data_IF_927237840165
#
_entry.id   IF_927237840165
#
_cell.length_a   1.000
_cell.length_b   1.000
_cell.length_c   1.000
_cell.angle_alpha   90.00
_cell.angle_beta   90.00
_cell.angle_gamma   90.00
#
_symmetry.space_group_name_H-M   'P 1'
#
loop_
_entity.id
_entity.type
_entity.pdbx_description
1 polymer ?
#
# COMPACT_ATOMS: atom_id res chain seq x y z
N UNK A 1 -28.07 -3.24 19.15
CA UNK A 1 -28.25 -2.58 19.82
C UNK A 1 -27.33 -3.84 20.32
N UNK A 2 -26.06 -3.15 21.25
CA UNK A 2 -25.01 -3.34 21.70
C UNK A 2 -25.87 -4.15 23.04
N UNK A 3 -25.42 -5.11 23.41
CA UNK A 3 -25.48 -5.90 24.77
C UNK A 3 -24.80 -5.23 26.11
N UNK A 4 -25.37 -4.64 26.72
CA UNK A 4 -25.06 -3.70 27.84
C UNK A 4 -25.80 -5.17 28.88
N UNK A 5 -24.31 -4.99 29.83
CA UNK A 5 -24.16 -5.57 31.04
C UNK A 5 -25.29 -5.11 32.19
N UNK A 6 -26.44 -4.78 32.14
CA UNK A 6 -27.06 -4.61 33.21
C UNK A 6 -26.88 -5.28 34.68
N UNK A 7 -26.38 -6.66 34.37
CA UNK A 7 -26.15 -7.35 36.01
C UNK A 7 -25.08 -7.61 36.67
N UNK A 8 -24.07 -7.50 36.06
CA UNK A 8 -22.55 -7.13 36.65
C UNK A 8 -22.04 -5.85 36.98
N UNK A 9 -22.21 -5.28 36.55
CA UNK A 9 -21.22 -4.04 36.76
C UNK A 9 -22.18 -2.45 36.59
N UNK A 10 -22.54 -1.35 37.31
CA UNK A 10 -23.54 -0.34 37.69
C UNK A 10 -23.21 0.67 36.16
N UNK A 11 -23.75 0.83 35.06
CA UNK A 11 -23.83 2.23 34.63
C UNK A 11 -23.02 2.94 33.86
N UNK A 12 -21.28 2.22 33.87
CA UNK A 12 -20.18 3.04 33.14
C UNK A 12 -19.70 1.99 32.09
N UNK A 13 -20.48 1.15 31.68
CA UNK A 13 -19.98 0.14 30.58
C UNK A 13 -19.61 1.31 29.56
N UNK A 14 -18.25 1.40 29.17
CA UNK A 14 -18.10 2.15 27.76
C UNK A 14 -17.86 0.97 26.72
N UNK A 15 -18.09 1.73 25.65
CA UNK A 15 -17.76 0.50 24.31
C UNK A 15 -16.63 0.79 23.98
N UNK A 16 -15.55 -0.59 24.11
CA UNK A 16 -14.30 -0.56 23.33
C UNK A 16 -13.91 -0.72 21.99
N UNK A 17 -14.00 -1.90 21.70
CA UNK A 17 -14.36 -2.41 20.38
C UNK A 17 -14.87 -3.34 19.84
N UNK A 18 -15.09 -3.72 18.80
CA UNK A 18 -15.12 -5.06 18.25
C UNK A 18 -14.44 -5.75 16.99
N UNK A 19 -13.91 -6.71 16.68
CA UNK A 19 -13.34 -7.37 15.74
C UNK A 19 -13.41 -8.57 15.26
N UNK A 20 -14.02 -9.25 14.07
CA UNK A 20 -14.37 -10.50 13.76
C UNK A 20 -12.92 -11.41 13.48
N UNK A 21 -13.71 -12.54 13.80
CA UNK A 21 -13.23 -13.69 13.57
C UNK A 21 -12.33 -14.14 12.39
N UNK A 22 -11.12 -14.56 12.17
CA UNK A 22 -10.53 -15.01 11.37
C UNK A 22 -11.35 -15.72 9.90
N UNK A 23 -12.15 -16.10 10.29
CA UNK A 23 -13.12 -16.73 8.99
C UNK A 23 -14.42 -16.05 8.74
N UNK A 24 -14.61 -15.01 9.48
CA UNK A 24 -15.81 -14.05 9.26
C UNK A 24 -17.23 -14.57 9.76
N UNK A 25 -17.30 -15.41 10.89
CA UNK A 25 -18.34 -16.47 11.65
C UNK A 25 -18.42 -15.61 13.16
N UNK A 26 -17.45 -14.99 13.44
CA UNK A 26 -18.11 -14.76 14.74
C UNK A 26 -17.11 -13.77 14.94
N UNK A 27 -18.12 -12.73 15.46
CA UNK A 27 -17.77 -11.07 16.13
C UNK A 27 -17.58 -11.01 17.29
N UNK A 28 -16.07 -10.37 17.62
CA UNK A 28 -16.12 -10.13 19.20
C UNK A 28 -16.21 -9.08 19.43
N UNK A 29 -16.85 -8.65 20.66
CA UNK A 29 -17.60 -7.11 21.30
C UNK A 29 -16.27 -7.00 22.74
N UNK A 30 -16.09 -6.13 22.73
CA UNK A 30 -15.41 -5.55 24.47
C UNK A 30 -16.56 -4.65 24.65
N UNK A 31 -16.66 -4.39 26.12
CA UNK A 31 -17.19 -3.17 26.87
C UNK A 31 -15.30 -3.03 27.61
N UNK A 32 -15.50 -2.41 28.82
CA UNK A 32 -14.57 -1.89 29.60
C UNK A 32 -14.22 -3.29 30.53
N UNK A 33 -15.01 -4.12 30.86
CA UNK A 33 -14.46 -5.08 31.75
C UNK A 33 -15.23 -6.67 31.26
N UNK A 34 -15.61 -6.88 30.12
CA UNK A 34 -16.30 -8.07 29.48
C UNK A 34 -15.70 -8.14 28.25
N UNK A 35 -16.08 -9.66 27.63
CA UNK A 35 -16.17 -9.53 26.45
C UNK A 35 -17.25 -10.44 25.94
N UNK A 36 -17.86 -10.27 24.80
CA UNK A 36 -18.62 -11.37 24.25
C UNK A 36 -18.54 -11.74 23.11
N UNK A 37 -18.81 -13.02 22.22
CA UNK A 37 -18.55 -13.69 21.19
C UNK A 37 -20.26 -13.60 20.46
N UNK A 38 -20.46 -12.94 19.76
CA UNK A 38 -21.23 -12.86 18.79
C UNK A 38 -21.36 -13.66 17.40
N UNK A 39 -22.49 -14.43 17.33
CA UNK A 39 -22.44 -15.29 16.14
C UNK A 39 -23.45 -14.64 15.00
N UNK A 40 -22.70 -14.08 13.82
CA UNK A 40 -23.61 -13.35 12.84
C UNK A 40 -24.46 -14.16 12.03
N UNK A 41 -24.45 -15.55 12.05
CA UNK A 41 -25.76 -15.99 11.51
C UNK A 41 -26.70 -16.60 12.42
N UNK A 42 -26.75 -16.68 13.36
CA UNK A 42 -27.50 -16.90 14.42
C UNK A 42 -28.59 -15.63 14.68
N UNK A 43 -29.64 -15.79 14.12
CA UNK A 43 -31.20 -15.13 14.22
C UNK A 43 -31.81 -14.58 15.47
N UNK A 44 -31.35 -15.36 16.63
CA UNK A 44 -31.82 -15.29 17.89
C UNK A 44 -31.53 -14.07 18.47
N UNK A 45 -32.51 -13.50 19.19
CA UNK A 45 -32.52 -11.80 19.80
C UNK A 45 -31.45 -11.34 20.94
N UNK A 46 -30.81 -12.66 21.59
CA UNK A 46 -29.86 -13.27 22.37
C UNK A 46 -29.33 -13.96 22.20
N UNK A 47 -28.04 -13.34 21.19
CA UNK A 47 -26.87 -14.05 20.64
C UNK A 47 -25.57 -13.57 21.23
N UNK A 48 -25.31 -12.80 22.08
CA UNK A 48 -24.17 -12.63 22.90
C UNK A 48 -23.95 -13.56 23.72
N UNK A 49 -22.74 -14.12 23.34
CA UNK A 49 -22.05 -15.09 24.52
C UNK A 49 -21.25 -14.40 25.68
N UNK A 50 -21.03 -14.39 26.50
CA UNK A 50 -20.11 -14.16 28.21
C UNK A 50 -18.82 -14.62 27.71
N UNK A 51 -17.94 -14.35 27.35
CA UNK A 51 -16.57 -15.30 26.76
C UNK A 51 -15.64 -14.80 28.33
N UNK A 52 -15.94 -13.26 28.72
CA UNK A 52 -14.78 -13.65 29.79
C UNK A 52 -14.88 -12.06 30.64
N UNK A 53 -14.52 -11.98 31.83
CA UNK A 53 -15.24 -10.54 32.52
C UNK A 53 -13.77 -10.25 33.59
N UNK A 54 -14.10 -9.46 34.33
CA UNK A 54 -12.95 -9.41 35.95
C UNK A 54 -12.25 -10.92 36.23
N UNK A 55 -11.27 -10.87 36.24
CA UNK A 55 -10.51 -11.78 36.99
C UNK A 55 -9.86 -11.28 38.15
N UNK A 56 -10.24 -10.06 38.67
CA UNK A 56 -9.50 -9.78 39.60
C UNK A 56 -9.96 -9.18 40.42
N UNK A 57 -10.59 -8.50 41.50
CA UNK A 57 -10.83 -6.92 42.15
C UNK A 57 -10.97 -6.19 41.07
N UNK A 58 -11.97 -6.06 41.25
CA UNK A 58 -12.38 -4.50 39.99
C UNK A 58 -11.54 -3.53 39.88
N UNK A 59 -11.04 -2.80 40.92
CA UNK A 59 -9.87 -1.97 41.49
C UNK A 59 -8.62 -1.96 40.36
N UNK A 60 -8.04 -3.38 40.35
CA UNK A 60 -7.12 -4.08 39.94
C UNK A 60 -7.33 -4.35 38.33
N UNK A 61 -8.49 -4.60 37.93
CA UNK A 61 -8.58 -5.08 36.70
C UNK A 61 -8.03 -3.47 35.78
N UNK A 62 -7.54 -4.13 34.63
CA UNK A 62 -6.88 -3.01 34.35
C UNK A 62 -7.49 -2.78 32.81
N UNK A 63 -9.30 -3.05 32.67
CA UNK A 63 -9.96 -2.75 31.79
C UNK A 63 -9.96 -2.54 30.28
N UNK A 64 -10.92 -3.52 29.43
CA UNK A 64 -10.50 -4.07 27.78
C UNK A 64 -10.54 -2.62 27.37
N UNK A 65 -10.14 -2.74 26.43
CA UNK A 65 -9.66 -1.90 25.66
C UNK A 65 -9.43 -2.26 23.66
N UNK A 66 -8.70 -1.86 22.74
CA UNK A 66 -8.85 -1.79 21.65
C UNK A 66 -8.54 -3.61 20.98
N UNK A 67 -9.10 -4.05 20.54
CA UNK A 67 -8.99 -5.38 19.81
C UNK A 67 -8.11 -5.64 18.48
N UNK A 68 -7.71 -6.35 18.04
CA UNK A 68 -7.03 -6.39 16.70
C UNK A 68 -6.41 -7.95 16.28
N UNK A 69 -6.98 -8.44 15.39
CA UNK A 69 -6.68 -9.76 14.43
C UNK A 69 -5.49 -9.36 14.02
N UNK A 70 -4.65 -10.47 14.50
CA UNK A 70 -3.41 -10.83 14.16
C UNK A 70 -3.09 -11.60 13.01
N UNK A 71 -2.08 -11.65 12.46
CA UNK A 71 -1.51 -12.62 11.05
C UNK A 71 -1.36 -13.95 11.93
N UNK A 72 -1.25 -14.35 12.60
CA UNK A 72 -1.20 -15.52 13.76
C UNK A 72 -2.50 -16.31 13.76
N UNK A 73 -3.74 -15.54 13.30
CA UNK A 73 -5.06 -15.69 13.54
C UNK A 73 -5.15 -15.60 15.16
N UNK A 74 -5.08 -15.00 16.20
CA UNK A 74 -5.00 -15.05 17.37
C UNK A 74 -5.92 -13.74 17.78
N UNK A 75 -7.01 -13.31 18.13
CA UNK A 75 -7.14 -11.59 18.54
C UNK A 75 -6.52 -11.14 19.70
N UNK A 76 -6.06 -10.04 19.92
CA UNK A 76 -5.10 -9.49 21.02
C UNK A 76 -5.83 -7.85 21.48
N UNK A 77 -5.65 -7.95 22.45
CA UNK A 77 -6.99 -7.15 23.11
C UNK A 77 -6.38 -6.23 24.24
N UNK A 78 -6.39 -5.41 24.11
CA UNK A 78 -5.42 -4.22 24.80
C UNK A 78 -5.92 -4.16 26.48
N UNK A 79 -5.58 -2.92 26.97
CA UNK A 79 -5.68 -2.61 28.20
C UNK A 79 -5.90 -1.18 28.16
N UNK A 80 -7.26 -0.88 29.26
CA UNK A 80 -7.55 0.90 29.16
C UNK A 80 -6.02 1.84 29.50
N UNK A 81 -5.88 3.04 29.53
CA UNK A 81 -4.95 3.71 29.62
C UNK A 81 -3.00 3.08 29.43
N UNK A 82 -3.17 2.05 28.82
CA UNK A 82 -2.26 0.87 28.48
C UNK A 82 -1.52 0.69 29.86
N UNK A 83 -1.82 0.43 31.22
CA UNK A 83 -1.71 0.62 32.72
C UNK A 83 -0.60 -0.56 32.68
N UNK A 84 -1.39 -1.49 31.96
CA UNK A 84 -0.47 -2.98 31.81
C UNK A 84 1.02 -3.16 30.69
N UNK A 85 1.97 -4.03 31.09
CA UNK A 85 2.62 -4.07 30.11
C UNK A 85 2.53 -5.72 29.71
N UNK A 86 1.08 -5.80 29.64
CA UNK A 86 0.42 -7.74 29.12
C UNK A 86 -0.65 -7.26 28.53
N UNK A 87 -0.86 -7.76 27.33
CA UNK A 87 -2.45 -8.13 26.43
C UNK A 87 -3.29 -9.38 26.92
N UNK A 88 -4.23 -9.57 26.67
CA UNK A 88 -4.74 -10.16 27.05
C UNK A 88 -5.12 -10.93 25.51
N UNK A 89 -5.81 -12.64 25.01
CA UNK A 89 -5.96 -12.66 23.69
C UNK A 89 -6.57 -14.07 23.00
N UNK A 90 -7.55 -14.26 22.61
CA UNK A 90 -7.76 -15.12 22.13
C UNK A 90 -7.58 -16.14 21.04
N UNK A 91 -7.12 -17.61 22.02
CA UNK A 91 -6.36 -18.05 21.30
C UNK A 91 -6.79 -18.97 19.81
N UNK A 92 -8.31 -19.33 19.89
CA UNK A 92 -9.29 -19.85 18.80
C UNK A 92 -10.02 -18.99 18.32
N UNK A 93 -10.33 -18.12 17.83
CA UNK A 93 -11.21 -16.84 17.65
C UNK A 93 -12.27 -17.42 17.09
N UNK A 94 -11.99 -18.73 15.90
CA UNK A 94 -12.89 -19.35 15.10
C UNK A 94 -13.68 -20.36 15.95
N UNK A 95 -13.60 -20.37 17.28
CA UNK A 95 -14.41 -21.70 17.86
C UNK A 95 -15.84 -20.48 19.00
N UNK A 96 -16.65 -21.16 18.75
CA UNK A 96 -17.93 -20.10 19.52
C UNK A 96 -17.96 -21.28 20.98
N UNK A 97 -17.98 -19.86 22.13
CA UNK A 97 -18.30 -20.06 23.51
C UNK A 97 -16.60 -20.56 23.77
N UNK A 98 -16.67 -21.35 24.93
CA UNK A 98 -14.91 -21.59 25.66
C UNK A 98 -13.89 -22.10 25.20
N UNK A 99 -14.47 -22.52 24.08
CA UNK A 99 -13.37 -23.57 23.26
C UNK A 99 -12.62 -22.46 22.02
N UNK A 100 -12.77 -21.43 22.53
CA UNK A 100 -12.13 -19.88 21.75
C UNK A 100 -10.78 -20.21 22.22
N UNK A 101 -10.80 -20.41 23.95
CA UNK A 101 -9.47 -20.21 25.20
C UNK A 101 -8.70 -18.97 24.96
N UNK A 102 -9.69 -18.12 25.62
CA UNK A 102 -9.27 -16.55 26.12
C UNK A 102 -8.26 -17.20 26.98
N UNK A 103 -7.08 -15.96 26.64
CA UNK A 103 -5.59 -16.15 27.62
C UNK A 103 -5.78 -14.23 28.59
N UNK A 104 -6.07 -14.73 29.78
CA UNK A 104 -6.01 -13.12 30.39
C UNK A 104 -4.73 -12.79 30.56
N UNK A 105 -3.79 -11.87 30.24
CA UNK A 105 -2.48 -11.29 30.30
C UNK A 105 -1.34 -12.36 29.53
N UNK A 106 -2.04 -12.73 28.71
CA UNK A 106 -0.95 -14.10 27.82
C UNK A 106 -0.17 -13.77 27.03
N UNK A 107 0.22 -12.13 26.81
CA UNK A 107 1.47 -11.66 26.11
C UNK A 107 1.72 -10.47 27.20
N UNK A 108 3.20 -10.70 26.77
CA UNK A 108 3.67 -9.81 27.73
C UNK A 108 4.65 -9.00 26.68
N UNK A 109 5.03 -7.13 27.10
CA UNK A 109 6.15 -6.93 26.70
C UNK A 109 6.92 -6.30 27.72
N UNK A 110 8.07 -6.73 27.79
CA UNK A 110 8.99 -6.57 28.91
C UNK A 110 9.82 -5.07 29.15
N UNK A 111 9.35 -3.78 28.34
CA UNK A 111 10.07 -2.44 27.89
C UNK A 111 9.25 -1.42 27.90
N UNK A 112 7.54 -1.74 27.50
CA UNK A 112 6.76 -0.49 27.52
C UNK A 112 5.53 -0.82 28.33
N UNK A 113 4.76 -0.04 28.86
CA UNK A 113 3.49 0.36 29.13
C UNK A 113 2.66 0.93 28.61
N UNK A 114 2.45 0.27 27.12
CA UNK A 114 2.12 1.28 25.81
C UNK A 114 1.17 -0.36 24.88
N UNK A 115 0.35 -1.10 25.44
CA UNK A 115 -0.22 -1.92 25.09
C UNK A 115 -1.84 -1.91 24.97
N UNK A 116 -2.46 -0.73 25.03
CA UNK A 116 -3.20 -0.56 24.73
C UNK A 116 -3.96 -0.65 23.16
N UNK A 117 -3.18 -0.63 22.81
CA UNK A 117 -3.62 -1.11 21.30
C UNK A 117 -2.73 -2.65 20.44
N UNK A 118 -3.67 -3.39 20.23
CA UNK A 118 -2.54 -4.20 19.17
C UNK A 118 -1.92 -3.10 17.63
N UNK A 119 -0.40 -3.63 17.48
CA UNK A 119 0.11 -2.46 16.58
C UNK A 119 -1.14 -2.59 15.42
N UNK A 120 -0.88 -1.63 14.96
CA UNK A 120 -1.45 -2.01 13.20
C UNK A 120 -0.89 -2.65 12.40
N UNK A 121 -1.59 -3.82 12.57
CA UNK A 121 -0.92 -5.01 11.41
C UNK A 121 -2.16 -5.17 10.54
N UNK A 122 -1.43 -4.50 9.26
CA UNK A 122 -2.68 -4.65 7.72
C UNK A 122 -2.89 -6.05 7.83
N UNK A 123 -3.78 -6.60 7.05
CA UNK A 123 -4.21 -8.22 6.61
C UNK A 123 -4.03 -7.87 5.36
N UNK A 124 -2.52 -8.95 5.08
CA UNK A 124 -2.00 -9.60 4.01
C UNK A 124 -2.23 -10.58 3.92
N UNK A 125 -2.96 -11.53 4.54
CA UNK A 125 -3.83 -12.39 4.37
C UNK A 125 -5.14 -12.95 3.67
N UNK A 126 -5.10 -11.59 3.37
CA UNK A 126 -6.44 -11.38 2.49
C UNK A 126 -6.12 -11.72 0.85
N UNK A 127 -4.90 -12.01 0.51
CA UNK A 127 -4.89 -12.68 -1.11
C UNK A 127 -4.55 -11.57 -2.01
N UNK A 128 -4.12 -11.69 -2.92
CA UNK A 128 -4.02 -11.16 -4.46
C UNK A 128 -5.54 -10.51 -4.58
N UNK A 129 -6.05 -8.96 -4.52
CA UNK A 129 -6.69 -8.70 -5.39
C UNK A 129 -7.32 -9.40 -6.46
N UNK A 130 -7.94 -10.32 -7.08
CA UNK A 130 -7.66 -10.93 -8.38
C UNK A 130 -8.76 -10.03 -9.27
N UNK A 131 -10.16 -9.66 -8.79
CA UNK A 131 -11.06 -8.22 -9.02
C UNK A 131 -10.34 -6.94 -9.77
N UNK A 132 -9.82 -6.72 -8.81
CA UNK A 132 -9.33 -5.18 -9.36
C UNK A 132 -7.35 -5.57 -9.50
N UNK A 133 -7.44 -5.84 -10.76
CA UNK A 133 -5.50 -5.38 -11.16
C UNK A 133 -5.54 -4.29 -10.51
N UNK A 134 -4.78 -3.41 -9.12
CA UNK A 134 -4.68 -3.19 -8.89
C UNK A 134 -3.07 -3.20 -9.38
N UNK A 135 -3.06 -2.25 -10.55
CA UNK A 135 -2.10 -2.06 -11.42
C UNK A 135 -1.07 -1.14 -10.48
N UNK A 136 -0.14 -1.10 -9.89
CA UNK A 136 0.96 0.39 -9.72
C UNK A 136 0.84 -0.03 -11.45
N UNK A 137 0.81 1.43 -11.74
CA UNK A 137 1.23 1.43 -13.95
C UNK A 137 2.58 0.74 -14.22
N UNK A 138 2.47 -0.76 -14.38
CA UNK A 138 4.01 -1.30 -15.25
C UNK A 138 3.18 -0.50 -15.83
N UNK A 139 4.68 0.49 -16.12
CA UNK A 139 5.04 0.69 -17.10
C UNK A 139 5.13 -0.72 -18.01
N UNK A 140 4.20 -0.40 -19.09
CA UNK A 140 3.92 -1.62 -19.95
C UNK A 140 5.44 -2.01 -20.28
N UNK A 141 6.59 -2.72 -19.90
CA UNK A 141 7.58 -3.01 -20.10
C UNK A 141 7.52 -4.08 -21.61
N UNK A 142 6.61 -3.61 -22.79
CA UNK A 142 6.71 -3.75 -24.40
C UNK A 142 8.04 -3.00 -24.27
N UNK A 143 9.00 -4.44 -24.09
CA UNK A 143 10.32 -4.45 -24.91
C UNK A 143 10.09 -3.50 -26.00
N UNK A 144 9.74 -2.45 -26.73
CA UNK A 144 10.31 -1.87 -27.55
C UNK A 144 10.93 -0.96 -27.27
N UNK A 145 12.16 -1.34 -26.82
CA UNK A 145 13.55 -0.44 -26.82
C UNK A 145 13.76 0.14 -28.66
N UNK A 146 12.91 0.83 -28.58
CA UNK A 146 13.12 1.27 -30.28
C UNK A 146 14.86 1.89 -30.18
N UNK A 147 15.45 1.71 -30.77
CA UNK A 147 17.02 1.81 -30.22
C UNK A 147 16.55 3.39 -30.69
N UNK A 148 17.24 4.33 -29.43
CA UNK A 148 17.26 5.98 -29.38
C UNK A 148 17.77 6.06 -30.77
N UNK A 149 17.20 7.09 -31.65
CA UNK A 149 17.85 7.44 -32.15
C UNK A 149 18.78 8.36 -32.01
N UNK A 150 19.63 8.17 -33.15
CA UNK A 150 21.13 8.54 -33.20
C UNK A 150 22.03 9.70 -33.86
N UNK A 151 22.00 11.03 -33.65
CA UNK A 151 23.15 11.66 -34.94
C UNK A 151 24.58 11.83 -34.58
N UNK A 152 25.17 11.15 -36.11
CA UNK A 152 26.70 11.18 -35.69
C UNK A 152 27.18 11.27 -37.25
N UNK A 153 28.25 11.98 -37.15
CA UNK A 153 28.81 12.07 -35.80
C UNK A 153 28.60 13.73 -35.48
N UNK A 154 28.41 14.06 -34.28
CA UNK A 154 28.07 14.96 -33.44
C UNK A 154 29.09 15.07 -32.34
N UNK A 155 30.37 16.49 -33.15
CA UNK A 155 30.20 17.28 -34.14
C UNK A 155 30.65 16.70 -35.86
N UNK A 156 29.95 17.19 -37.05
CA UNK A 156 30.31 16.72 -37.98
C UNK A 156 31.06 17.82 -38.77
N UNK A 157 32.14 17.63 -39.96
CA UNK A 157 32.36 19.12 -40.67
C UNK A 157 32.12 18.19 -42.29
N UNK A 158 31.51 17.15 -42.11
CA UNK A 158 30.91 17.16 -43.97
C UNK A 158 29.57 16.88 -44.03
N UNK A 159 29.40 15.75 -43.47
CA UNK A 159 27.99 14.99 -43.42
C UNK A 159 27.87 14.52 -42.02
N UNK A 160 26.30 14.60 -41.74
CA UNK A 160 25.61 13.39 -40.32
C UNK A 160 24.23 12.39 -41.29
N UNK A 161 24.78 11.88 -39.73
CA UNK A 161 23.95 10.76 -40.43
C UNK A 161 22.99 10.13 -39.30
N UNK A 162 21.79 9.76 -39.61
CA UNK A 162 20.44 9.97 -38.44
C UNK A 162 20.17 8.28 -38.50
N UNK A 163 20.51 7.67 -37.31
CA UNK A 163 20.61 6.23 -37.18
C UNK A 163 18.91 5.79 -36.51
N UNK A 164 18.73 4.89 -36.26
CA UNK A 164 17.65 4.07 -36.20
C UNK A 164 16.24 5.25 -36.78
N UNK A 165 15.86 5.94 -37.08
CA UNK A 165 14.83 6.84 -38.08
C UNK A 165 15.02 6.71 -39.37
N UNK A 166 15.09 5.01 -39.81
CA UNK A 166 15.15 5.16 -41.66
C UNK A 166 13.52 5.67 -42.21
N UNK A 167 14.06 6.76 -43.71
CA UNK A 167 13.06 6.81 -44.47
C UNK A 167 11.64 7.89 -43.48
N UNK A 168 12.06 7.99 -42.15
CA UNK A 168 11.25 9.18 -41.67
C UNK A 168 11.62 10.78 -42.08
N UNK A 169 10.26 11.41 -41.60
CA UNK A 169 10.95 12.94 -42.17
C UNK A 169 11.79 13.72 -41.32
N UNK A 170 12.44 14.46 -41.78
CA UNK A 170 13.56 15.15 -40.99
C UNK A 170 13.77 16.57 -41.40
N UNK A 171 13.57 17.48 -40.38
CA UNK A 171 13.45 18.68 -40.89
C UNK A 171 14.46 19.65 -39.95
N UNK A 172 15.36 20.42 -40.35
CA UNK A 172 16.49 21.15 -39.89
C UNK A 172 16.22 22.11 -39.72
N UNK A 173 16.57 23.22 -38.46
CA UNK A 173 16.09 24.16 -38.14
C UNK A 173 17.95 25.00 -37.58
N UNK A 174 17.98 26.22 -37.66
CA UNK A 174 19.11 27.34 -37.21
C UNK A 174 18.45 27.65 -35.75
N UNK A 175 18.93 28.20 -35.11
CA UNK A 175 19.17 28.92 -33.91
C UNK A 175 17.85 29.56 -33.72
N UNK A 176 17.03 29.92 -34.51
CA UNK A 176 16.74 31.35 -34.66
C UNK A 176 14.78 30.38 -34.82
N UNK A 177 15.05 28.92 -35.12
CA UNK A 177 13.76 28.24 -35.34
C UNK A 177 13.24 28.03 -36.71
N UNK A 178 13.88 28.73 -37.79
CA UNK A 178 13.71 28.83 -39.20
C UNK A 178 14.55 27.69 -39.81
N UNK A 179 13.66 27.41 -40.64
CA UNK A 179 13.93 26.07 -41.04
C UNK A 179 14.46 26.18 -42.48
N UNK A 180 15.40 25.32 -42.74
CA UNK A 180 16.46 25.07 -43.81
C UNK A 180 16.57 24.24 -44.83
N UNK A 181 16.06 22.97 -44.32
CA UNK A 181 15.49 22.02 -45.37
C UNK A 181 14.91 21.12 -44.83
N UNK A 182 13.90 19.95 -45.72
CA UNK A 182 13.29 18.92 -45.14
C UNK A 182 13.81 17.89 -46.46
N UNK A 183 14.24 16.28 -45.55
CA UNK A 183 14.33 15.69 -46.62
C UNK A 183 13.95 14.04 -45.42
N UNK A 184 13.50 13.10 -46.55
CA UNK A 184 13.21 11.54 -46.10
C UNK A 184 14.85 11.09 -46.00
N UNK A 185 15.90 11.54 -46.97
CA UNK A 185 17.57 10.35 -46.35
C UNK A 185 17.80 10.16 -45.08
N UNK A 186 18.90 9.15 -44.82
CA UNK A 186 19.04 9.45 -43.43
C UNK A 186 21.06 9.95 -43.84
N UNK A 187 21.64 10.10 -44.93
CA UNK A 187 22.63 11.00 -44.81
C UNK A 187 22.60 12.72 -45.24
N UNK A 188 22.78 13.21 -44.43
CA UNK A 188 22.83 14.90 -44.53
C UNK A 188 23.93 15.42 -45.00
N UNK A 189 24.10 16.29 -46.14
CA UNK A 189 25.25 16.73 -46.26
C UNK A 189 25.08 18.79 -45.35
N UNK A 190 25.48 18.99 -44.95
CA UNK A 190 25.85 20.23 -44.01
C UNK A 190 27.10 21.45 -44.70
N UNK A 191 27.58 20.77 -45.72
CA UNK A 191 28.35 21.34 -46.53
C UNK A 191 28.06 23.14 -46.65
N UNK A 192 26.93 23.13 -47.60
CA UNK A 192 26.32 24.62 -47.83
C UNK A 192 25.89 25.38 -46.35
N UNK A 193 25.86 25.17 -45.35
CA UNK A 193 25.50 25.38 -44.11
C UNK A 193 26.41 26.41 -43.08
N UNK A 194 26.12 27.59 -42.51
CA UNK A 194 27.33 28.44 -42.14
C UNK A 194 27.66 27.57 -40.61
N UNK A 195 28.86 27.53 -39.70
CA UNK A 195 29.37 27.17 -39.06
C UNK A 195 28.05 27.09 -37.62
N UNK A 196 27.49 26.33 -36.97
CA UNK A 196 26.85 26.76 -35.39
C UNK A 196 26.54 25.82 -35.07
N UNK A 197 25.25 25.82 -34.52
CA UNK A 197 24.30 24.74 -34.18
C UNK A 197 23.08 24.46 -34.77
N UNK A 198 22.32 23.56 -34.63
CA UNK A 198 21.20 23.55 -35.36
C UNK A 198 20.45 22.18 -34.60
N UNK A 199 19.38 22.56 -34.81
CA UNK A 199 18.13 21.45 -34.23
C UNK A 199 17.59 20.66 -35.36
N UNK A 200 17.59 19.29 -35.61
CA UNK A 200 17.22 18.50 -36.27
C UNK A 200 15.53 17.95 -36.01
N UNK A 201 14.59 17.83 -36.44
CA UNK A 201 13.63 17.38 -35.71
C UNK A 201 13.05 16.10 -36.66
N UNK A 202 12.93 14.80 -35.93
CA UNK A 202 12.13 13.54 -37.12
C UNK A 202 11.12 13.13 -36.31
N UNK A 203 9.83 13.54 -37.02
CA UNK A 203 8.67 12.79 -36.42
C UNK A 203 7.93 13.72 -35.29
N UNK A 204 8.58 14.88 -35.01
CA UNK A 204 8.25 15.84 -34.14
C UNK A 204 9.01 15.45 -32.75
N UNK A 205 10.01 14.67 -32.43
CA UNK A 205 10.89 14.63 -31.65
C UNK A 205 11.98 15.41 -32.15
N UNK A 206 13.16 16.42 -31.60
CA UNK A 206 14.22 17.52 -31.53
C UNK A 206 15.21 16.70 -31.37
N UNK A 207 16.39 16.79 -31.40
CA UNK A 207 17.47 16.69 -31.23
C UNK A 207 18.71 17.85 -31.73
N UNK A 208 19.24 17.92 -30.66
CA UNK A 208 20.61 19.52 -31.16
C UNK A 208 22.14 18.50 -31.69
N UNK A 209 22.21 19.27 -32.65
CA UNK A 209 23.47 18.84 -33.48
C UNK A 209 24.43 20.10 -33.85
N UNK A 210 25.80 19.91 -33.43
CA UNK A 210 26.59 20.56 -33.85
C UNK A 210 27.74 20.68 -35.20
N UNK A 211 27.45 21.57 -36.24
CA UNK A 211 27.92 22.25 -36.94
C UNK A 211 29.53 22.36 -36.91
N UNK A 212 31.02 21.93 -37.32
CA UNK A 212 32.65 22.62 -37.28
C UNK A 212 32.95 22.08 -38.05
N UNK A 213 33.98 22.50 -39.11
CA UNK A 213 34.70 22.09 -39.79
C UNK A 213 36.13 22.06 -38.70
N UNK A 214 36.66 20.86 -38.97
CA UNK A 214 38.43 20.59 -38.73
C UNK A 214 38.84 21.30 -40.12
N UNK A 215 40.14 22.02 -39.74
CA UNK A 215 40.94 22.68 -40.64
C UNK A 215 42.37 21.59 -40.88
#
# INVERSE_FOLDING_TARGET
MTPMDTASYWNWDKKADICFSPNDSLLYMSNDYTIYQIDIYDTAIYNGLFIHGPDTLLDYFPEYDLMGLAPNGKIYIGNWHAIRGSMSYIDKPNVKGLGCDFKPQGFNQTYNHNLQTPPNMANYGLGKDTTKICWPLSQSESEVRSAEWVVYPNPSSTVFIVQNKHGKKKDLYNVQGELLFTTNEDVIDVKPYAKGMYYLRVEGEVKKWWWSKEV
#
